data_IF_561675338410
#
_entry.id   IF_561675338410
#
_cell.length_a   1.000
_cell.length_b   1.000
_cell.length_c   1.000
_cell.angle_alpha   90.00
_cell.angle_beta   90.00
_cell.angle_gamma   90.00
#
_symmetry.space_group_name_H-M   'P 1'
#
loop_
_entity.id
_entity.type
_entity.pdbx_description
1 polymer ?
#
# COMPACT_ATOMS: atom_id res chain seq x y z
N UNK A 1 -22.15 -3.02 0.17
CA UNK A 1 -21.62 -3.66 0.60
C UNK A 1 -20.69 -2.81 0.83
N UNK A 2 -20.23 -1.28 0.81
CA UNK A 2 -18.92 -0.36 0.48
C UNK A 2 -19.03 0.80 1.60
N UNK A 3 -20.22 1.24 2.20
CA UNK A 3 -20.47 2.10 3.01
C UNK A 3 -19.66 2.37 4.63
N UNK A 4 -19.43 0.76 5.02
CA UNK A 4 -19.39 0.64 6.22
C UNK A 4 -17.52 0.59 6.67
N UNK A 5 -17.02 0.32 5.35
CA UNK A 5 -15.59 0.22 5.51
C UNK A 5 -15.12 1.44 5.78
N UNK A 6 -16.01 2.38 4.85
CA UNK A 6 -15.09 3.90 4.70
C UNK A 6 -14.88 4.29 6.02
N UNK A 7 -16.02 4.12 6.36
CA UNK A 7 -16.62 5.03 8.06
C UNK A 7 -15.67 4.49 9.34
N UNK A 8 -15.68 2.78 9.05
CA UNK A 8 -14.65 2.42 9.86
C UNK A 8 -13.61 2.59 10.06
N UNK A 9 -12.68 2.79 8.74
CA UNK A 9 -11.46 3.18 8.31
C UNK A 9 -11.20 4.51 8.66
N UNK A 10 -12.05 5.44 8.62
CA UNK A 10 -11.06 7.01 9.24
C UNK A 10 -11.80 6.89 10.64
N UNK A 11 -11.97 6.02 11.28
CA UNK A 11 -12.04 5.78 13.29
C UNK A 11 -11.01 5.16 13.46
N UNK A 12 -9.85 4.28 12.24
CA UNK A 12 -9.35 3.49 13.12
C UNK A 12 -7.89 4.03 13.24
N UNK A 13 -7.26 4.87 12.17
CA UNK A 13 -6.08 6.00 12.45
C UNK A 13 -6.13 6.89 13.47
N UNK A 14 -7.64 7.36 13.71
CA UNK A 14 -7.69 8.35 15.15
C UNK A 14 -7.86 7.23 16.68
N UNK A 15 -8.25 6.05 16.13
CA UNK A 15 -8.35 5.17 17.66
C UNK A 15 -7.37 4.48 18.00
N UNK A 16 -6.46 3.91 17.11
CA UNK A 16 -5.13 3.45 17.07
C UNK A 16 -3.72 4.17 17.44
N UNK A 17 -4.09 5.34 16.79
CA UNK A 17 -2.46 5.94 17.32
C UNK A 17 -1.98 6.27 18.48
N UNK A 18 -2.75 6.24 19.20
CA UNK A 18 -2.37 6.67 20.94
C UNK A 18 -1.97 5.51 21.72
N UNK A 19 -1.81 3.95 20.40
CA UNK A 19 -1.64 2.57 21.07
C UNK A 19 -0.52 2.05 20.15
N UNK A 20 -0.06 2.90 19.49
CA UNK A 20 1.14 2.45 18.63
C UNK A 20 0.76 1.68 17.79
N UNK A 21 -0.02 1.45 17.02
CA UNK A 21 -1.11 0.60 15.85
C UNK A 21 -1.09 -0.97 16.62
N UNK A 22 -0.96 -1.29 18.07
CA UNK A 22 -0.66 -2.75 18.46
C UNK A 22 -1.50 -3.43 17.64
N UNK A 23 -0.83 -4.96 17.11
CA UNK A 23 -1.92 -5.55 16.02
C UNK A 23 -3.08 -6.31 17.20
N UNK A 24 -2.08 -6.49 18.44
CA UNK A 24 -3.26 -7.58 19.47
C UNK A 24 -4.52 -6.99 19.58
N UNK A 25 -4.63 -5.75 19.83
CA UNK A 25 -5.48 -4.56 20.30
C UNK A 25 -6.47 -4.69 18.96
N UNK A 26 -6.16 -4.13 18.11
CA UNK A 26 -6.52 -4.70 16.61
C UNK A 26 -7.40 -5.42 16.65
N UNK A 27 -6.88 -6.62 16.42
CA UNK A 27 -7.04 -8.02 16.33
C UNK A 27 -7.93 -8.72 16.84
N UNK A 28 -8.01 -8.04 18.33
CA UNK A 28 -8.84 -8.55 19.28
C UNK A 28 -10.44 -7.90 18.81
N UNK A 29 -10.31 -6.95 18.10
CA UNK A 29 -11.88 -6.56 17.82
C UNK A 29 -12.59 -7.17 16.59
N UNK A 30 -11.76 -8.27 16.08
CA UNK A 30 -12.09 -8.49 14.64
C UNK A 30 -12.96 -9.94 15.02
N UNK A 31 -13.88 -10.09 14.68
CA UNK A 31 -15.07 -11.53 14.96
C UNK A 31 -15.49 -11.48 13.90
N UNK A 32 -15.27 -11.36 12.41
CA UNK A 32 -15.11 -12.03 11.10
C UNK A 32 -14.04 -12.24 10.42
N UNK A 33 -14.28 -13.12 9.43
CA UNK A 33 -12.73 -13.47 8.57
C UNK A 33 -12.36 -11.87 7.73
N UNK A 34 -13.87 -11.15 7.12
CA UNK A 34 -13.67 -10.04 6.74
C UNK A 34 -13.18 -8.95 7.91
N UNK A 35 -13.36 -8.76 8.81
CA UNK A 35 -12.88 -7.84 9.62
C UNK A 35 -11.71 -7.83 9.76
N UNK A 36 -11.23 -9.53 10.06
CA UNK A 36 -9.47 -9.71 10.00
C UNK A 36 -8.94 -9.73 8.84
N UNK A 37 -9.25 -9.63 7.97
CA UNK A 37 -8.57 -9.30 6.37
C UNK A 37 -8.49 -7.82 6.43
N UNK A 38 -9.86 -6.91 6.85
CA UNK A 38 -9.27 -5.44 6.87
C UNK A 38 -8.65 -5.06 7.93
N UNK A 39 -8.06 -5.69 9.34
CA UNK A 39 -7.26 -5.21 9.93
C UNK A 39 -6.09 -5.56 9.37
N UNK A 40 -5.70 -6.54 8.47
CA UNK A 40 -4.75 -6.98 7.82
C UNK A 40 -3.91 -5.93 7.23
N UNK A 41 -5.02 -5.58 6.05
CA UNK A 41 -4.91 -4.89 4.64
C UNK A 41 -4.43 -3.29 5.49
N UNK A 42 -4.80 -2.67 6.80
CA UNK A 42 -4.43 -1.89 7.18
C UNK A 42 -2.67 -1.59 7.55
N UNK A 43 -2.92 -2.52 8.52
CA UNK A 43 -0.50 -2.69 8.10
C UNK A 43 -0.37 -2.78 7.00
N UNK A 44 -0.70 -3.85 5.72
CA UNK A 44 -0.26 -3.83 4.52
C UNK A 44 -0.18 -2.36 3.65
N UNK A 45 -1.50 -1.40 3.94
CA UNK A 45 -1.25 0.06 3.68
C UNK A 45 -0.03 0.40 4.31
N UNK A 46 0.36 0.70 5.73
CA UNK A 46 1.15 1.13 6.33
C UNK A 46 2.42 0.72 5.93
N UNK A 47 2.89 -0.44 5.56
CA UNK A 47 4.26 -1.20 5.29
C UNK A 47 4.24 -0.35 3.58
N UNK A 48 3.42 -0.30 2.40
CA UNK A 48 3.22 -0.01 1.59
C UNK A 48 3.77 1.67 1.39
N UNK A 49 3.04 2.45 2.40
CA UNK A 49 3.03 3.53 2.57
C UNK A 49 4.51 3.94 3.67
N UNK A 50 5.07 3.25 4.19
CA UNK A 50 6.95 3.07 4.06
C UNK A 50 7.66 3.20 3.64
N UNK A 51 7.45 2.17 2.34
CA UNK A 51 8.15 2.24 1.31
C UNK A 51 7.98 3.69 0.13
N UNK A 52 6.77 4.01 0.17
CA UNK A 52 6.81 5.05 -0.60
C UNK A 52 7.00 6.34 0.03
N UNK A 53 7.28 6.67 1.42
CA UNK A 53 7.61 7.81 2.20
C UNK A 53 9.12 7.87 2.47
N UNK A 54 10.25 6.61 2.50
CA UNK A 54 11.49 6.79 2.66
C UNK A 54 11.84 6.88 1.59
N UNK A 55 11.18 7.38 0.30
CA UNK A 55 11.91 7.86 -0.97
C UNK A 55 12.43 9.24 -0.94
N UNK A 56 13.29 10.04 -1.45
CA UNK A 56 13.91 10.81 -1.90
C UNK A 56 12.69 12.31 -2.58
N UNK A 57 11.94 11.83 -2.61
CA UNK A 57 10.60 12.34 -3.58
C UNK A 57 9.83 12.65 -2.57
N UNK A 58 9.43 12.45 -1.23
CA UNK A 58 9.31 13.54 -0.63
C UNK A 58 9.33 15.19 -0.43
N UNK A 59 10.21 15.37 -0.59
CA UNK A 59 10.41 17.05 -1.20
C UNK A 59 10.37 17.01 -2.65
N UNK A 60 10.40 16.33 -3.51
CA UNK A 60 9.84 17.06 -5.19
C UNK A 60 8.14 17.00 -5.08
N UNK A 61 7.70 16.17 -4.47
CA UNK A 61 6.05 15.79 -4.77
C UNK A 61 5.31 16.73 -3.77
N UNK A 62 5.86 17.42 -2.62
CA UNK A 62 4.38 18.11 -2.14
C UNK A 62 3.55 17.28 -1.02
N UNK A 63 3.55 16.16 -1.26
CA UNK A 63 2.91 15.14 -0.31
C UNK A 63 1.64 15.64 0.79
N UNK A 64 2.12 16.89 1.14
CA UNK A 64 0.81 18.09 1.68
C UNK A 64 0.69 19.38 1.23
N UNK A 65 -0.10 19.50 0.63
CA UNK A 65 -0.58 21.04 0.76
C UNK A 65 -0.40 21.07 -1.18
N UNK A 66 -1.59 21.00 -2.01
CA UNK A 66 -1.32 21.96 -3.08
C UNK A 66 -3.01 21.58 -3.52
N UNK A 67 -3.76 21.82 -2.69
CA UNK A 67 -5.24 22.23 -3.19
C UNK A 67 -5.60 23.23 -4.10
N UNK A 68 -4.77 24.46 -3.86
CA UNK A 68 -4.86 25.65 -3.86
C UNK A 68 -3.83 25.59 -5.93
N UNK A 69 -3.39 24.28 -5.90
CA UNK A 69 -2.48 25.09 -6.97
C UNK A 69 -3.06 23.74 -8.12
N UNK A 70 -4.41 23.23 -7.91
CA UNK A 70 -4.93 21.81 -8.95
C UNK A 70 -5.75 23.14 -9.99
N UNK A 71 -6.30 24.12 -9.86
CA UNK A 71 -6.83 24.95 -10.46
C UNK A 71 -5.96 25.89 -11.07
N UNK A 72 -4.25 25.80 -10.90
CA UNK A 72 -3.46 27.02 -11.82
C UNK A 72 -2.44 26.33 -12.69
N UNK A 73 -2.61 24.68 -12.47
CA UNK A 73 -1.40 24.19 -12.81
C UNK A 73 -1.79 22.38 -13.08
N UNK A 74 -3.21 22.11 -13.97
CA UNK A 74 -4.04 21.16 -13.85
C UNK A 74 -3.15 19.93 -14.84
N UNK A 75 -2.15 20.19 -15.60
CA UNK A 75 -1.15 19.02 -16.15
C UNK A 75 0.02 18.67 -15.29
N UNK A 76 0.24 19.60 -13.92
CA UNK A 76 1.23 19.19 -13.55
C UNK A 76 0.79 18.69 -11.90
N UNK A 77 -0.28 18.82 -11.76
CA UNK A 77 -1.41 18.54 -10.82
C UNK A 77 -1.60 16.82 -10.92
N UNK A 78 -2.35 16.55 -12.40
CA UNK A 78 -2.55 15.48 -12.43
C UNK A 78 -1.06 14.31 -13.05
N UNK A 79 0.26 14.81 -13.44
CA UNK A 79 1.13 13.54 -13.26
C UNK A 79 1.30 13.83 -11.94
N UNK A 80 1.40 14.52 -11.04
CA UNK A 80 1.58 13.98 -9.42
C UNK A 80 0.37 13.04 -8.87
N UNK A 81 -0.45 13.04 -9.08
CA UNK A 81 -1.77 12.35 -8.41
C UNK A 81 -1.40 11.23 -9.22
N UNK A 82 -0.86 10.69 -10.60
CA UNK A 82 -0.47 9.98 -11.00
C UNK A 82 0.54 8.78 -10.92
N UNK A 83 1.85 9.49 -10.36
CA UNK A 83 2.96 9.13 -9.84
C UNK A 83 2.41 8.61 -8.34
N UNK A 84 2.08 9.27 -7.27
CA UNK A 84 1.06 8.89 -6.20
C UNK A 84 0.98 7.55 -6.27
N UNK A 85 -0.75 7.81 -6.92
CA UNK A 85 -0.96 6.39 -7.39
C UNK A 85 -0.18 4.99 -7.85
N UNK A 86 0.25 5.15 -8.62
CA UNK A 86 1.47 4.26 -9.56
C UNK A 86 2.32 3.81 -8.54
N UNK A 87 2.82 4.73 -7.24
CA UNK A 87 3.58 4.20 -6.33
C UNK A 87 3.29 3.92 -5.60
N UNK A 88 2.34 4.34 -4.83
CA UNK A 88 1.46 3.42 -4.34
C UNK A 88 0.82 2.25 -4.35
N UNK A 89 0.43 1.89 -5.96
CA UNK A 89 0.39 0.29 -6.26
C UNK A 89 1.31 -0.56 -6.27
N UNK A 90 2.58 -0.24 -6.74
CA UNK A 90 3.99 -0.96 -6.78
C UNK A 90 4.21 -1.24 -5.52
N UNK A 91 4.19 -0.29 -4.43
CA UNK A 91 4.55 -0.23 -3.11
C UNK A 91 3.66 -1.57 -2.01
N UNK A 92 2.40 -1.77 -2.42
CA UNK A 92 1.62 -2.85 -2.33
C UNK A 92 2.13 -3.82 -2.69
N UNK A 93 2.15 -3.61 -3.94
CA UNK A 93 2.16 -4.95 -4.77
C UNK A 93 3.65 -5.67 -4.42
N UNK A 94 4.65 -4.85 -3.83
CA UNK A 94 5.77 -5.54 -3.37
C UNK A 94 5.48 -5.98 -1.86
N UNK A 95 4.80 -5.70 -1.10
CA UNK A 95 4.52 -6.08 0.43
C UNK A 95 3.49 -7.26 0.21
N UNK A 96 2.62 -7.78 -1.18
CA UNK A 96 1.56 -8.64 -1.15
C UNK A 96 2.44 -9.92 -1.67
N UNK A 97 3.50 -9.95 -2.39
CA UNK A 97 4.46 -10.21 -3.08
C UNK A 97 5.06 -11.44 -1.78
N UNK A 98 5.64 -10.26 -0.66
CA UNK A 98 6.25 -11.39 0.61
C UNK A 98 5.37 -11.47 1.57
N UNK A 99 4.26 -10.94 1.49
CA UNK A 99 3.34 -11.80 2.43
C UNK A 99 2.82 -13.10 1.65
N UNK A 100 2.61 -13.33 0.53
CA UNK A 100 1.93 -14.43 0.09
C UNK A 100 3.58 -15.90 0.22
N UNK A 101 4.56 -15.03 0.07
CA UNK A 101 5.40 -15.90 0.16
C UNK A 101 5.56 -16.71 1.37
N UNK A 102 4.95 -15.46 2.59
CA UNK A 102 5.40 -15.74 4.27
C UNK A 102 4.17 -16.48 4.55
N UNK A 103 2.67 -16.81 3.94
CA UNK A 103 2.09 -17.67 4.09
C UNK A 103 1.03 -17.55 2.62
N UNK A 104 1.07 -18.34 1.97
CA UNK A 104 0.54 -18.82 0.37
C UNK A 104 -0.95 -18.89 0.35
N UNK A 105 -1.64 -19.09 1.52
CA UNK A 105 -3.17 -19.45 1.59
C UNK A 105 -4.02 -18.17 1.34
N UNK A 106 -3.22 -16.99 2.00
CA UNK A 106 -3.51 -15.36 1.59
C UNK A 106 -4.01 -15.18 0.40
N UNK A 107 -3.21 -16.07 -0.70
CA UNK A 107 -3.36 -15.46 -2.92
C UNK A 107 -4.71 -15.69 -2.88
N UNK A 108 -5.79 -16.52 -1.75
CA UNK A 108 -7.68 -16.48 -1.90
C UNK A 108 -8.24 -15.07 -1.55
N UNK A 109 -7.22 -14.32 -0.76
CA UNK A 109 -7.85 -13.25 0.07
C UNK A 109 -7.41 -11.90 -0.90
N UNK A 110 -6.75 -12.36 -2.07
CA UNK A 110 -6.12 -11.01 -2.69
C UNK A 110 -6.85 -9.97 -3.23
N UNK A 111 -8.33 -10.16 -3.62
CA UNK A 111 -9.00 -9.24 -4.00
C UNK A 111 -9.49 -8.60 -2.38
N UNK A 112 -9.79 -8.94 -1.73
CA UNK A 112 -10.06 -8.55 -0.36
C UNK A 112 -9.13 -7.35 0.07
N UNK A 113 -7.84 -8.25 0.38
CA UNK A 113 -6.34 -7.39 0.91
C UNK A 113 -6.47 -5.85 -0.30
N UNK A 114 -6.58 -5.90 -1.25
CA UNK A 114 -5.94 -5.10 -2.49
C UNK A 114 -7.39 -3.80 -1.87
N UNK A 115 -8.33 -4.31 -2.36
CA UNK A 115 -9.58 -3.65 -1.81
C UNK A 115 -9.64 -2.68 -0.10
N UNK A 116 -9.70 -3.54 0.76
CA UNK A 116 -9.56 -2.94 2.41
C UNK A 116 -8.15 -1.73 2.54
N UNK A 117 -6.70 -2.52 1.79
CA UNK A 117 -5.61 -1.22 1.80
C UNK A 117 -5.94 -0.39 1.12
N UNK A 118 -6.41 -0.06 -0.06
CA UNK A 118 -6.63 1.09 -1.11
C UNK A 118 -8.22 1.99 -0.21
N UNK A 119 -8.97 1.40 0.10
CA UNK A 119 -9.68 1.81 1.51
C UNK A 119 -8.89 2.48 2.72
N UNK A 120 -8.17 2.07 3.38
CA UNK A 120 -7.36 2.71 3.89
C UNK A 120 -6.78 3.78 3.78
N UNK A 121 -5.94 3.65 2.76
CA UNK A 121 -5.06 4.50 2.39
C UNK A 121 -6.11 5.85 1.34
N UNK A 122 -7.19 5.69 0.93
CA UNK A 122 -7.97 6.69 0.71
C UNK A 122 -8.56 7.26 1.76
N UNK A 123 -8.56 6.57 2.44
CA UNK A 123 -8.83 7.52 4.15
C UNK A 123 -7.86 7.90 4.92
N UNK A 124 -7.06 8.05 5.07
CA UNK A 124 -5.88 8.28 5.28
C UNK A 124 -5.29 9.98 4.75
N UNK A 125 -5.63 9.87 3.38
CA UNK A 125 -5.79 10.66 2.82
C UNK A 125 -6.86 11.78 2.32
N UNK A 126 -7.48 11.73 3.21
CA UNK A 126 -9.34 12.49 2.94
C UNK A 126 -9.69 12.41 1.77
N UNK A 127 -9.74 11.81 0.56
CA UNK A 127 -10.24 11.48 -0.66
C UNK A 127 -11.67 11.35 -0.42
N UNK A 128 -12.25 12.04 -1.73
CA UNK A 128 -13.66 12.27 -1.80
C UNK A 128 -14.07 10.74 -2.36
N UNK A 129 -15.54 10.31 -2.53
CA UNK A 129 -15.95 9.26 -3.11
C UNK A 129 -15.62 8.97 -4.62
N UNK A 130 -15.80 9.86 -4.80
CA UNK A 130 -15.33 10.05 -6.71
C UNK A 130 -13.55 9.52 -6.95
N UNK A 131 -13.13 10.55 -6.29
CA UNK A 131 -11.52 9.76 -6.31
C UNK A 131 -11.26 8.53 -5.86
N UNK A 132 -11.86 8.50 -4.67
CA UNK A 132 -11.52 6.63 -4.38
C UNK A 132 -12.03 5.96 -5.83
N UNK A 133 -13.18 6.03 -5.80
CA UNK A 133 -13.63 5.47 -7.18
C UNK A 133 -12.95 5.00 -8.24
N UNK A 134 -12.42 6.32 -8.54
CA UNK A 134 -11.59 6.88 -9.69
C UNK A 134 -9.73 6.09 -9.61
N UNK A 135 -9.66 6.17 -8.53
CA UNK A 135 -8.16 5.22 -7.56
C UNK A 135 -8.46 3.83 -8.16
N UNK A 136 -9.68 3.13 -7.59
CA UNK A 136 -9.90 1.73 -7.56
C UNK A 136 -9.49 1.56 -8.99
N UNK A 137 -10.28 1.60 -9.64
CA UNK A 137 -9.92 1.76 -11.64
C UNK A 137 -8.72 1.52 -11.55
N UNK A 138 -7.81 2.72 -11.35
CA UNK A 138 -6.36 2.42 -11.41
C UNK A 138 -5.89 1.29 -11.13
N UNK A 139 -6.35 1.36 -9.91
CA UNK A 139 -5.66 -0.07 -9.13
C UNK A 139 -5.88 -1.58 -9.83
N UNK A 140 -7.36 -1.85 -10.40
CA UNK A 140 -7.34 -2.81 -10.86
C UNK A 140 -6.73 -3.14 -12.53
N UNK A 141 -6.67 -1.57 -12.91
CA UNK A 141 -5.89 -1.98 -14.00
C UNK A 141 -4.44 -2.61 -14.22
N UNK A 142 -3.76 -1.61 -12.90
CA UNK A 142 -2.42 -2.23 -12.68
C UNK A 142 -2.59 -3.97 -12.20
N UNK A 143 -3.80 -4.36 -11.20
CA UNK A 143 -3.73 -5.50 -10.86
C UNK A 143 -3.54 -6.95 -11.72
N UNK A 144 -4.37 -6.29 -12.61
CA UNK A 144 -4.51 -7.51 -14.37
C UNK A 144 -3.54 -7.45 -14.38
N UNK A 145 -2.31 -6.65 -14.97
CA UNK A 145 -1.03 -6.11 -15.60
C UNK A 145 0.18 -6.86 -14.80
N UNK A 146 0.04 -7.10 -13.49
CA UNK A 146 1.35 -7.47 -12.62
C UNK A 146 0.88 -8.67 -11.80
N UNK A 147 -0.66 -9.09 -11.41
CA UNK A 147 -1.04 -10.44 -10.43
C UNK A 147 0.31 -11.07 -10.69
N UNK A 148 0.31 -11.72 -11.66
CA UNK A 148 1.60 -13.51 -12.37
C UNK A 148 3.10 -13.19 -11.48
N UNK A 149 3.11 -11.92 -10.99
CA UNK A 149 4.46 -11.42 -11.04
C UNK A 149 4.34 -11.27 -8.94
N UNK A 150 3.10 -10.87 -8.93
CA UNK A 150 2.82 -10.33 -7.37
C UNK A 150 2.68 -11.78 -7.07
N UNK A 151 2.09 -12.89 -7.50
CA UNK A 151 1.57 -14.27 -7.20
C UNK A 151 2.67 -15.29 -7.72
N UNK A 152 3.57 -15.03 -7.95
CA UNK A 152 4.97 -15.08 -8.37
C UNK A 152 5.83 -15.71 -7.27
N UNK A 153 6.69 -17.55 -6.78
CA UNK A 153 7.12 -17.26 -5.45
C UNK A 153 8.42 -17.27 -5.73
N UNK A 154 9.46 -17.12 -6.79
CA UNK A 154 10.15 -16.58 -6.93
C UNK A 154 10.83 -14.80 -6.87
N UNK A 155 11.50 -15.18 -5.73
CA UNK A 155 12.53 -13.85 -5.89
C UNK A 155 12.96 -13.06 -6.58
N UNK A 156 13.55 -13.10 -7.66
CA UNK A 156 13.41 -12.03 -8.71
C UNK A 156 12.97 -11.07 -9.23
N UNK A 157 11.31 -11.24 -9.11
CA UNK A 157 10.11 -11.01 -9.50
C UNK A 157 10.18 -9.41 -8.90
N UNK A 158 11.05 -9.32 -7.50
CA UNK A 158 10.21 -8.38 -6.50
C UNK A 158 11.68 -6.93 -7.73
N UNK A 159 12.67 -7.63 -7.88
CA UNK A 159 13.63 -6.31 -8.73
C UNK A 159 12.46 -5.81 -9.95
N UNK A 160 12.25 -6.89 -10.72
CA UNK A 160 11.20 -6.17 -12.06
C UNK A 160 9.83 -5.22 -10.58
N UNK A 161 9.32 -5.28 -10.00
CA UNK A 161 8.58 -4.64 -9.26
C UNK A 161 9.27 -3.40 -8.50
N UNK A 162 10.49 -3.11 -8.24
CA UNK A 162 11.15 -2.16 -7.88
C UNK A 162 11.85 -1.27 -9.01
N UNK A 163 12.15 -1.56 -10.12
CA UNK A 163 12.06 -0.67 -11.47
C UNK A 163 10.91 -0.27 -11.95
N UNK A 164 9.66 -1.06 -11.88
CA UNK A 164 8.43 -0.47 -12.42
C UNK A 164 8.03 0.65 -11.36
N UNK A 165 8.20 0.06 -9.97
CA UNK A 165 8.22 1.58 -9.11
C UNK A 165 9.27 2.68 -9.26
N UNK A 166 10.24 2.50 -9.63
CA UNK A 166 11.88 3.53 -10.26
C UNK A 166 10.74 4.46 -11.14
N UNK A 167 10.31 3.33 -12.52
CA UNK A 167 9.48 3.89 -13.48
C UNK A 167 8.61 4.49 -13.42
N UNK A 168 7.70 4.34 -12.31
CA UNK A 168 6.48 5.34 -11.80
C UNK A 168 6.55 6.92 -11.67
N UNK A 169 7.42 6.87 -10.99
CA UNK A 169 8.28 8.32 -10.50
C UNK A 169 9.16 8.96 -11.43
N UNK A 170 9.46 8.52 -12.37
CA UNK A 170 10.50 8.84 -13.59
C UNK A 170 9.63 10.49 -14.61
N UNK A 171 10.41 11.43 -13.19
CA UNK A 171 9.95 12.71 -13.83
C UNK A 171 10.71 12.97 -14.99
N UNK A 172 11.45 12.77 -15.98
CA UNK A 172 12.39 13.29 -17.07
C UNK A 172 13.72 13.47 -16.44
N UNK A 173 14.31 12.51 -15.37
CA UNK A 173 15.19 12.80 -14.92
C UNK A 173 16.34 11.31 -15.91
N UNK A 174 17.20 12.29 -16.61
CA UNK A 174 18.14 11.55 -17.32
C UNK A 174 19.38 11.47 -16.83
N UNK A 175 19.96 12.29 -15.59
CA UNK A 175 20.68 11.97 -15.16
C UNK A 175 21.56 10.43 -14.15
N UNK A 176 22.06 9.75 -14.85
CA UNK A 176 22.49 8.81 -14.36
C UNK A 176 22.79 8.17 -13.40
N UNK A 177 23.89 9.43 -12.62
CA UNK A 177 23.86 9.23 -10.94
C UNK A 177 22.70 9.77 -10.37
N UNK A 178 22.09 10.65 -10.35
CA UNK A 178 20.74 10.50 -9.43
C UNK A 178 19.39 9.22 -9.81
N UNK A 179 19.89 8.76 -11.00
CA UNK A 179 18.30 7.51 -11.25
C UNK A 179 19.74 6.51 -10.26
N UNK A 180 20.93 5.72 -9.69
CA UNK A 180 21.55 5.46 -9.61
C UNK A 180 21.26 4.88 -8.08
N UNK A 181 21.21 6.53 -7.60
CA UNK A 181 21.29 6.80 -6.23
C UNK A 181 19.86 6.46 -5.79
N UNK A 182 18.71 6.93 -6.40
CA UNK A 182 17.46 6.59 -6.55
C UNK A 182 16.79 5.01 -6.32
N UNK A 183 17.69 4.29 -6.99
CA UNK A 183 17.46 2.57 -7.00
C UNK A 183 17.62 2.35 -6.10
N UNK A 184 18.87 2.95 -5.67
CA UNK A 184 19.81 2.10 -4.48
C UNK A 184 18.60 2.67 -3.32
N UNK A 185 18.33 3.58 -3.05
CA UNK A 185 17.51 4.10 -2.13
C UNK A 185 16.47 2.90 -1.89
N UNK A 186 15.58 2.79 -3.05
CA UNK A 186 14.27 2.28 -3.40
C UNK A 186 14.63 0.37 -2.73
N UNK A 187 16.08 0.14 -3.67
CA UNK A 187 15.96 -1.57 -3.08
C UNK A 187 16.56 -1.07 -1.54
N UNK A 188 17.41 -0.27 -0.66
CA UNK A 188 16.86 -0.39 0.45
C UNK A 188 15.99 -0.44 1.17
N UNK A 189 15.45 0.51 0.85
CA UNK A 189 13.71 0.97 1.32
C UNK A 189 12.84 -0.29 1.06
N UNK A 190 12.69 -0.90 0.36
CA UNK A 190 12.15 -2.43 -0.13
C UNK A 190 12.62 -3.55 1.23
N UNK A 191 14.54 -3.40 0.99
CA UNK A 191 14.62 -4.37 2.03
C UNK A 191 14.81 -4.59 3.04
N UNK A 192 14.82 -3.19 4.11
CA UNK A 192 14.31 -2.61 4.71
C UNK A 192 12.83 -3.20 5.51
N UNK A 193 11.94 -2.94 4.84
CA UNK A 193 10.28 -3.38 4.94
C UNK A 193 10.29 -4.98 5.07
N UNK A 194 10.67 -5.68 4.15
CA UNK A 194 10.95 -6.87 4.14
C UNK A 194 11.99 -7.37 4.91
N UNK A 195 12.91 -6.96 5.64
CA UNK A 195 13.21 -7.35 6.47
C UNK A 195 12.37 -7.26 7.94
N UNK A 196 11.84 -6.42 8.03
CA UNK A 196 11.11 -6.04 9.53
C UNK A 196 9.96 -5.82 8.61
N UNK A 197 9.41 -6.76 8.13
CA UNK A 197 7.63 -7.39 7.87
C UNK A 197 7.47 -7.82 9.29
N UNK A 198 6.05 -7.21 9.13
CA UNK A 198 5.52 -7.16 10.17
C UNK A 198 4.61 -8.97 10.70
N UNK A 199 5.31 -9.62 11.03
CA UNK A 199 4.87 -11.10 11.63
C UNK A 199 4.31 -11.21 13.01
N UNK A 200 4.76 -10.04 13.89
CA UNK A 200 3.35 -10.04 14.79
C UNK A 200 1.94 -9.58 14.32
N UNK A 201 2.20 -9.18 13.42
CA UNK A 201 0.69 -9.07 12.76
C UNK A 201 0.00 -9.94 12.17
N UNK A 202 0.74 -10.56 11.33
CA UNK A 202 0.48 -11.92 10.59
C UNK A 202 0.50 -13.07 11.57
N UNK A 203 1.26 -13.47 12.84
CA UNK A 203 0.65 -14.34 13.64
C UNK A 203 -0.60 -13.86 14.41
N UNK A 204 -1.13 -12.43 14.70
CA UNK A 204 -2.22 -12.01 15.44
C UNK A 204 -3.54 -12.52 14.34
N UNK A 205 -3.14 -12.43 13.22
CA UNK A 205 -4.08 -12.66 11.95
C UNK A 205 -4.50 -14.14 11.90
N UNK A 206 -3.39 -14.62 12.04
CA UNK A 206 -3.34 -16.69 11.94
C UNK A 206 -3.99 -17.30 13.02
N UNK A 207 -3.30 -16.65 14.17
CA UNK A 207 -4.29 -16.88 15.16
C UNK A 207 -6.08 -17.04 15.45
N UNK A 208 -6.50 -15.69 14.71
CA UNK A 208 -7.70 -15.52 14.20
C UNK A 208 -8.59 -16.45 13.50
N UNK A 209 -8.20 -16.71 12.06
CA UNK A 209 -8.53 -17.31 11.05
C UNK A 209 -8.19 -18.92 11.15
N UNK A 210 -7.14 -19.45 12.30
CA UNK A 210 -6.77 -20.80 12.43
C UNK A 210 -7.43 -21.41 13.55
N UNK A 211 -7.14 -20.78 14.47
CA UNK A 211 -7.38 -20.94 15.96
C UNK A 211 -9.20 -21.03 16.49
N UNK A 212 -9.48 -20.04 15.71
CA UNK A 212 -11.07 -19.48 16.09
C UNK A 212 -12.25 -19.91 15.24
N UNK A 213 -11.62 -20.31 14.42
CA UNK A 213 -12.19 -21.19 13.22
C UNK A 213 -13.89 -20.16 12.72
N UNK A 214 -13.76 -19.15 12.25
CA UNK A 214 -15.08 -18.55 11.34
C UNK A 214 -16.03 -19.48 10.59
#
# INVERSE_FOLDING_TARGET
MLNLDVIEAQKWQLKYKNQDYNPKLIFKNSRTKTNALFSLSFFLMIMASEILFNQPFRKKIGIVHNKLFKNLFKKKYERIERIETNSFCYSLFLILHKLFKEEETLKENTKELISFSICHWANSLRMSQQKYNEKRKIFSLMWNDYKDLVLSPRDDVIVDLIIDLYKSFEVGISNKKIIKKNIAVLIFSVSKVHKEFRFDVLNEFKKLIFEKKF
#
